data_IF_291642070708
#
_entry.id   IF_291642070708
#
_cell.length_a   1.000
_cell.length_b   1.000
_cell.length_c   1.000
_cell.angle_alpha   90.00
_cell.angle_beta   90.00
_cell.angle_gamma   90.00
#
_symmetry.space_group_name_H-M   'P 1'
#
loop_
_entity.id
_entity.type
_entity.pdbx_description
1 polymer ?
#
# COMPACT_ATOMS: atom_id res chain seq x y z
N UNK A 1 30.17 2.53 -28.41
CA UNK A 1 29.29 2.67 -29.65
C UNK A 1 28.40 1.92 -29.87
N UNK A 2 27.05 2.43 -29.37
CA UNK A 2 25.80 1.44 -30.16
C UNK A 2 24.90 2.44 -30.17
N UNK A 3 25.34 3.58 -31.78
CA UNK A 3 24.59 4.68 -31.68
C UNK A 3 24.13 4.76 -33.47
N UNK A 4 22.62 5.10 -33.17
CA UNK A 4 22.10 4.76 -34.59
C UNK A 4 20.90 4.01 -34.79
N UNK A 5 19.87 4.57 -35.11
CA UNK A 5 18.16 4.27 -34.94
C UNK A 5 17.68 4.00 -33.63
N UNK A 6 17.68 4.81 -32.85
CA UNK A 6 16.71 5.98 -31.97
C UNK A 6 16.06 6.65 -32.60
N UNK A 7 14.84 7.18 -33.40
CA UNK A 7 14.38 8.11 -33.95
C UNK A 7 13.33 8.06 -33.07
N UNK A 8 13.34 8.52 -31.78
CA UNK A 8 12.53 8.89 -30.85
C UNK A 8 10.96 9.47 -31.48
N UNK A 9 10.17 8.81 -31.78
CA UNK A 9 8.85 9.69 -32.81
C UNK A 9 8.20 10.94 -31.58
N UNK A 10 9.04 10.42 -30.34
CA UNK A 10 8.72 12.12 -29.07
C UNK A 10 9.61 13.22 -29.89
N UNK A 11 10.68 13.34 -30.54
CA UNK A 11 11.16 14.57 -30.99
C UNK A 11 10.45 15.24 -32.24
N UNK A 12 9.96 14.45 -32.93
CA UNK A 12 9.17 15.42 -33.72
C UNK A 12 7.60 15.49 -34.03
N UNK A 13 6.91 14.84 -32.64
CA UNK A 13 5.25 14.71 -32.39
C UNK A 13 5.12 15.18 -31.16
N UNK A 14 4.92 16.72 -30.95
CA UNK A 14 4.86 17.23 -29.50
C UNK A 14 3.43 16.82 -28.74
N UNK A 15 2.74 16.08 -29.44
CA UNK A 15 1.74 15.19 -28.71
C UNK A 15 2.17 14.06 -28.28
N UNK A 16 2.71 13.35 -28.53
CA UNK A 16 3.41 12.26 -27.98
C UNK A 16 4.57 12.12 -26.70
N UNK A 17 5.52 13.67 -26.63
CA UNK A 17 6.17 13.83 -25.41
C UNK A 17 5.20 14.25 -24.14
N UNK A 18 4.00 15.04 -24.60
CA UNK A 18 3.19 15.39 -23.77
C UNK A 18 2.89 13.87 -23.11
N UNK A 19 2.18 13.40 -23.67
CA UNK A 19 1.54 12.11 -23.36
C UNK A 19 2.96 10.93 -22.51
N UNK A 20 4.01 11.04 -22.62
CA UNK A 20 5.00 10.15 -22.15
C UNK A 20 4.94 11.06 -21.29
N UNK A 21 5.16 12.01 -20.76
CA UNK A 21 5.56 12.51 -19.90
C UNK A 21 4.54 12.96 -18.55
N UNK A 22 3.19 12.99 -19.24
CA UNK A 22 2.10 12.59 -18.65
C UNK A 22 1.56 10.98 -17.54
N UNK A 23 2.03 9.85 -18.54
CA UNK A 23 1.86 8.68 -18.15
C UNK A 23 2.96 8.12 -17.09
N UNK A 24 4.36 8.78 -17.35
CA UNK A 24 5.08 8.51 -16.11
C UNK A 24 5.22 9.29 -14.92
N UNK A 25 4.88 10.38 -15.10
CA UNK A 25 4.34 11.16 -13.45
C UNK A 25 3.03 10.84 -12.74
N UNK A 26 2.11 9.85 -13.88
CA UNK A 26 1.15 9.63 -12.88
C UNK A 26 1.32 8.33 -12.57
N UNK A 27 2.44 7.38 -13.60
CA UNK A 27 2.48 5.88 -12.64
C UNK A 27 3.28 5.87 -11.87
N UNK A 28 4.75 7.04 -12.03
CA UNK A 28 4.94 7.03 -10.50
C UNK A 28 4.41 7.66 -9.32
N UNK A 29 3.15 8.72 -9.25
CA UNK A 29 2.31 8.71 -8.21
C UNK A 29 1.82 7.86 -8.12
N UNK A 30 0.81 7.29 -8.77
CA UNK A 30 -0.17 6.07 -8.37
C UNK A 30 0.57 4.53 -7.42
N UNK A 31 1.57 4.50 -7.72
CA UNK A 31 2.57 3.13 -7.43
C UNK A 31 2.77 3.59 -6.06
N UNK A 32 3.48 4.63 -5.06
CA UNK A 32 3.42 4.82 -3.88
C UNK A 32 2.38 5.07 -3.18
N UNK A 33 0.82 5.65 -3.55
CA UNK A 33 -0.32 5.46 -3.01
C UNK A 33 -0.96 4.55 -3.06
N UNK A 34 -0.80 3.28 -3.89
CA UNK A 34 -1.30 1.99 -3.83
C UNK A 34 -0.85 1.50 -2.60
N UNK A 35 0.25 1.78 -2.19
CA UNK A 35 1.30 0.71 -1.43
C UNK A 35 0.91 1.64 0.05
N UNK A 36 0.13 3.05 -0.28
CA UNK A 36 0.03 3.84 1.18
C UNK A 36 -1.48 2.87 1.24
N UNK A 37 -2.51 2.57 0.62
CA UNK A 37 -3.60 2.06 0.35
C UNK A 37 -3.78 1.02 1.12
N UNK A 38 -2.15 0.13 0.46
CA UNK A 38 -2.13 -1.57 0.92
C UNK A 38 -1.56 -1.34 2.59
N UNK A 39 -1.06 -0.61 3.44
CA UNK A 39 -0.80 -0.09 4.75
C UNK A 39 -2.20 0.15 5.66
N UNK A 40 -2.68 0.99 4.71
CA UNK A 40 -4.25 1.24 5.58
C UNK A 40 -5.08 -0.24 5.64
N UNK A 41 -4.99 -0.82 4.56
CA UNK A 41 -5.77 -1.97 4.64
C UNK A 41 -5.10 -2.97 5.37
N UNK A 42 -4.14 -3.19 5.43
CA UNK A 42 -3.22 -4.09 6.48
C UNK A 42 -3.43 -3.66 8.09
N UNK A 43 -3.48 -1.89 8.17
CA UNK A 43 -3.60 -1.28 9.48
C UNK A 43 -5.22 -1.45 9.91
N UNK A 44 -6.18 -1.86 8.94
CA UNK A 44 -7.44 -2.21 9.37
C UNK A 44 -7.55 -3.41 9.88
N UNK A 45 -7.50 -4.35 9.41
CA UNK A 45 -7.41 -5.75 9.31
C UNK A 45 -6.45 -5.80 10.68
N UNK A 46 -5.16 -5.74 10.80
CA UNK A 46 -4.68 -5.66 12.83
C UNK A 46 -5.51 -4.87 13.49
N UNK A 47 -6.66 -3.98 13.38
CA UNK A 47 -7.13 -3.64 14.44
C UNK A 47 -8.40 -4.59 15.33
N UNK A 48 -8.37 -4.23 16.49
CA UNK A 48 -8.86 -4.96 17.24
C UNK A 48 -10.37 -5.05 17.41
N UNK A 49 -11.05 -3.82 16.58
CA UNK A 49 -12.21 -3.28 16.48
C UNK A 49 -12.93 -3.96 15.17
N UNK A 50 -14.10 -4.95 15.39
CA UNK A 50 -14.84 -5.85 14.53
C UNK A 50 -15.19 -4.82 13.48
N UNK A 51 -15.61 -3.57 13.87
CA UNK A 51 -16.38 -2.12 12.90
C UNK A 51 -15.35 -2.01 11.99
N UNK A 52 -13.73 -1.82 12.41
CA UNK A 52 -12.77 -1.23 11.84
C UNK A 52 -12.32 -1.92 10.44
N UNK A 53 -12.49 -3.58 11.20
CA UNK A 53 -12.18 -4.59 9.95
C UNK A 53 -12.93 -4.76 8.74
N UNK A 54 -14.29 -4.49 9.18
CA UNK A 54 -15.21 -4.29 7.99
C UNK A 54 -14.98 -3.31 6.89
N UNK A 55 -14.12 -2.42 7.35
CA UNK A 55 -13.85 -1.15 6.68
C UNK A 55 -12.92 -1.42 5.56
N UNK A 56 -11.78 -2.90 5.43
CA UNK A 56 -11.13 -3.65 5.04
C UNK A 56 -12.16 -4.79 3.99
N UNK A 57 -12.53 -4.04 3.13
CA UNK A 57 -13.24 -4.80 1.76
C UNK A 57 -13.02 -4.11 0.74
N UNK A 58 -12.96 -5.62 0.01
CA UNK A 58 -12.20 -5.55 -1.43
C UNK A 58 -13.23 -4.54 -2.26
N UNK A 59 -14.52 -4.58 -1.89
CA UNK A 59 -15.06 -2.98 -2.44
C UNK A 59 -14.39 -2.08 -2.31
N UNK A 60 -14.34 -1.43 -1.31
CA UNK A 60 -13.57 0.10 -0.50
C UNK A 60 -12.27 0.01 -1.27
N UNK A 61 -11.63 -0.70 -1.06
CA UNK A 61 -10.60 -0.79 -1.75
C UNK A 61 -10.26 -0.48 -3.25
N UNK A 62 -11.21 -1.10 -3.86
CA UNK A 62 -11.13 -0.74 -5.53
C UNK A 62 -11.71 0.84 -5.78
N UNK A 63 -12.77 0.65 -4.57
CA UNK A 63 -12.76 2.61 -4.96
C UNK A 63 -11.93 3.42 -4.23
N UNK A 64 -10.85 3.33 -3.53
CA UNK A 64 -9.87 3.99 -3.42
C UNK A 64 -9.02 3.77 -4.59
N UNK A 65 -8.82 2.63 -4.68
CA UNK A 65 -7.80 3.09 -5.72
C UNK A 65 -8.11 3.96 -6.92
N UNK A 66 -9.80 3.49 -7.59
CA UNK A 66 -10.77 4.57 -8.79
C UNK A 66 -10.23 5.84 -8.60
N UNK A 67 -10.36 6.34 -7.13
CA UNK A 67 -10.85 8.14 -6.55
C UNK A 67 -9.02 8.25 -6.98
N UNK A 68 -8.20 7.44 -6.44
CA UNK A 68 -6.52 7.68 -6.35
C UNK A 68 -6.03 8.02 -7.70
N UNK A 69 -6.49 7.10 -9.00
CA UNK A 69 -6.22 7.14 -10.33
C UNK A 69 -6.84 8.47 -10.77
N UNK A 70 -8.47 8.95 -10.56
CA UNK A 70 -9.07 9.59 -11.01
C UNK A 70 -8.38 11.35 -10.67
N UNK A 71 -7.60 11.46 -9.36
CA UNK A 71 -6.96 12.06 -8.79
C UNK A 71 -5.58 12.86 -9.18
N UNK A 72 -4.94 11.56 -9.90
CA UNK A 72 -3.73 11.93 -10.43
C UNK A 72 -3.47 12.13 -11.78
N UNK A 73 -4.78 11.49 -12.22
CA UNK A 73 -5.23 12.15 -13.64
C UNK A 73 -5.08 13.95 -13.51
N UNK A 74 -6.25 14.11 -12.72
CA UNK A 74 -6.87 15.37 -12.63
C UNK A 74 -5.67 16.66 -12.01
N UNK A 75 -4.33 16.04 -11.18
CA UNK A 75 -3.09 16.74 -10.63
C UNK A 75 -2.22 16.78 -11.74
N UNK A 76 -2.34 16.24 -12.51
CA UNK A 76 -1.10 15.80 -13.67
C UNK A 76 -1.86 16.83 -15.17
N UNK A 77 -3.20 16.63 -15.11
CA UNK A 77 -3.94 17.48 -16.45
C UNK A 77 -3.16 18.52 -16.75
N UNK A 78 -2.38 19.21 -15.84
CA UNK A 78 -1.49 20.58 -15.93
C UNK A 78 -0.63 20.65 -17.16
N UNK A 79 -0.14 19.57 -17.02
CA UNK A 79 1.25 18.99 -17.97
C UNK A 79 1.15 19.00 -19.55
N UNK A 80 -0.08 18.58 -19.68
CA UNK A 80 -0.30 18.84 -21.31
C UNK A 80 -0.39 20.52 -21.51
N UNK A 81 -0.62 21.21 -20.80
CA UNK A 81 -0.92 22.77 -21.05
C UNK A 81 1.09 23.17 -20.82
N UNK A 82 1.90 22.74 -19.94
CA UNK A 82 2.93 23.31 -19.41
C UNK A 82 3.74 22.74 -19.92
N UNK A 83 3.96 21.43 -20.43
CA UNK A 83 4.53 20.97 -21.45
C UNK A 83 5.21 21.21 -23.17
N UNK A 84 5.50 21.45 -23.71
CA UNK A 84 5.78 22.03 -25.69
C UNK A 84 6.93 21.36 -26.00
N UNK A 85 6.67 20.73 -27.38
CA UNK A 85 7.58 20.21 -28.03
C UNK A 85 8.50 21.46 -29.09
N UNK A 86 9.99 21.03 -28.80
CA UNK A 86 10.53 22.35 -29.99
C UNK A 86 10.44 23.11 -29.28
N UNK A 87 11.75 23.53 -27.98
CA UNK A 87 11.52 24.94 -27.64
C UNK A 87 13.14 25.19 -27.87
N UNK A 88 13.30 26.21 -28.76
CA UNK A 88 14.18 26.54 -29.02
C UNK A 88 15.47 26.95 -27.64
N UNK A 89 16.90 26.42 -27.81
CA UNK A 89 17.53 26.84 -26.66
C UNK A 89 17.78 26.01 -25.07
N UNK A 90 16.33 24.51 -25.28
CA UNK A 90 16.82 23.54 -24.09
C UNK A 90 17.58 22.30 -24.16
N UNK A 91 18.54 21.48 -23.37
CA UNK A 91 18.87 20.37 -23.78
C UNK A 91 18.02 19.53 -24.09
N UNK A 92 16.41 19.19 -23.88
CA UNK A 92 16.11 18.30 -24.02
C UNK A 92 14.79 18.75 -25.15
N UNK A 93 14.10 18.03 -25.84
CA UNK A 93 13.15 18.13 -27.17
C UNK A 93 12.28 18.77 -26.89
N UNK A 94 11.72 18.15 -25.30
CA UNK A 94 10.34 18.86 -24.82
C UNK A 94 10.76 18.70 -23.01
N UNK A 95 10.38 20.14 -22.78
CA UNK A 95 10.82 20.40 -21.97
C UNK A 95 9.45 21.38 -20.89
N UNK A 96 9.64 21.56 -19.99
CA UNK A 96 8.30 22.98 -19.65
C UNK A 96 8.39 24.34 -19.82
N UNK A 97 7.84 25.05 -21.09
CA UNK A 97 7.57 26.04 -21.56
C UNK A 97 7.52 27.40 -20.59
N UNK A 98 7.68 27.17 -19.54
CA UNK A 98 8.01 28.30 -18.18
C UNK A 98 8.79 27.67 -16.95
N UNK A 99 9.69 28.38 -16.53
CA UNK A 99 10.16 28.26 -15.12
C UNK A 99 9.40 28.25 -14.28
N UNK A 100 8.34 28.80 -13.94
CA UNK A 100 7.08 28.69 -12.97
C UNK A 100 6.40 27.36 -13.28
N UNK A 101 6.03 27.05 -14.24
CA UNK A 101 5.20 25.54 -14.83
C UNK A 101 6.44 24.65 -14.26
N UNK A 102 7.59 24.39 -14.35
CA UNK A 102 8.61 23.32 -13.79
C UNK A 102 8.70 23.59 -12.15
N UNK A 103 8.99 25.05 -11.04
CA UNK A 103 8.59 24.74 -9.81
C UNK A 103 6.81 24.19 -9.73
N UNK A 104 5.86 24.80 -9.85
CA UNK A 104 5.08 23.84 -10.01
C UNK A 104 4.80 22.64 -9.54
N UNK A 105 5.23 22.09 -10.81
CA UNK A 105 5.60 20.30 -11.13
C UNK A 105 6.21 19.86 -9.98
N UNK A 106 7.95 20.39 -10.26
CA UNK A 106 8.32 19.89 -9.42
C UNK A 106 8.17 20.07 -7.70
N UNK A 107 7.48 20.78 -7.31
CA UNK A 107 7.15 20.98 -6.23
C UNK A 107 5.94 20.40 -5.64
N UNK A 108 4.67 20.17 -6.02
CA UNK A 108 3.60 19.02 -6.62
C UNK A 108 3.90 17.57 -6.52
N UNK A 109 5.08 17.08 -7.29
CA UNK A 109 5.54 16.10 -7.23
C UNK A 109 6.31 15.92 -6.12
N UNK A 110 7.20 16.56 -5.50
CA UNK A 110 8.28 16.37 -3.97
C UNK A 110 6.82 15.81 -2.91
N UNK A 111 5.99 16.90 -3.00
CA UNK A 111 5.12 17.21 -1.83
C UNK A 111 3.83 16.17 -1.97
N UNK A 112 3.52 15.45 -3.03
CA UNK A 112 2.71 14.63 -2.99
C UNK A 112 2.60 13.18 -3.77
N UNK A 113 3.74 13.26 -4.10
CA UNK A 113 4.75 11.57 -4.52
C UNK A 113 5.05 11.21 -3.29
N UNK A 114 6.21 12.49 -2.74
CA UNK A 114 7.24 11.63 -2.36
C UNK A 114 6.80 11.50 -0.33
N UNK A 115 6.46 12.92 -0.34
CA UNK A 115 6.17 13.27 1.35
C UNK A 115 5.12 12.67 1.81
N UNK A 116 3.79 13.13 0.97
CA UNK A 116 2.78 12.75 1.68
C UNK A 116 2.62 11.41 1.76
N UNK A 117 2.90 10.06 0.75
CA UNK A 117 2.79 8.66 1.18
C UNK A 117 4.03 8.18 1.90
N UNK A 118 4.94 8.79 2.30
CA UNK A 118 5.87 8.42 2.76
C UNK A 118 5.20 8.85 4.58
N UNK A 119 4.59 10.04 4.46
CA UNK A 119 4.28 10.17 6.10
C UNK A 119 3.05 9.32 6.22
N UNK A 120 2.46 8.70 5.59
CA UNK A 120 0.78 8.39 6.11
C UNK A 120 1.70 6.89 5.83
N UNK A 121 2.66 6.01 5.15
CA UNK A 121 2.92 4.74 5.32
C UNK A 121 3.72 4.58 7.07
N UNK A 122 4.49 5.36 6.96
CA UNK A 122 5.07 5.43 8.78
C UNK A 122 3.98 5.39 9.39
N UNK A 123 2.76 6.46 9.29
CA UNK A 123 2.02 6.72 10.35
C UNK A 123 1.22 5.19 10.32
N UNK A 124 0.53 5.14 9.69
CA UNK A 124 -0.12 3.53 9.50
C UNK A 124 0.66 2.57 9.56
N UNK A 125 1.94 2.23 9.11
CA UNK A 125 2.56 1.61 9.76
C UNK A 125 2.93 1.03 11.10
N UNK A 126 3.72 2.83 11.91
CA UNK A 126 3.83 2.27 13.29
C UNK A 126 2.27 2.24 13.88
N UNK A 127 0.98 2.18 13.35
CA UNK A 127 -0.29 1.99 13.90
C UNK A 127 -0.47 0.83 13.91
N UNK A 128 -0.03 -0.24 12.84
CA UNK A 128 -0.24 -1.55 12.25
C UNK A 128 1.14 -2.25 13.18
N UNK A 129 2.07 -1.85 13.91
CA UNK A 129 2.98 -2.54 14.49
C UNK A 129 2.51 -2.81 16.01
N UNK A 130 2.09 -1.30 16.61
CA UNK A 130 0.96 -1.07 17.81
C UNK A 130 0.01 -2.08 18.07
N UNK A 131 -1.10 -2.31 17.36
CA UNK A 131 -2.05 -2.91 17.20
C UNK A 131 -1.67 -5.01 17.11
N UNK A 132 -0.89 -5.01 16.56
CA UNK A 132 -0.15 -6.06 16.03
C UNK A 132 0.41 -6.61 17.70
N UNK A 133 1.31 -6.16 18.70
CA UNK A 133 2.05 -6.20 19.56
C UNK A 133 0.76 -6.32 20.55
N UNK A 134 -0.42 -5.35 20.72
CA UNK A 134 -1.64 -5.40 21.75
C UNK A 134 -2.01 -6.24 21.14
N UNK A 135 -2.55 -7.17 20.23
CA UNK A 135 -3.22 -8.05 20.06
C UNK A 135 -2.23 -9.72 20.19
N UNK A 136 -1.01 -9.50 20.13
CA UNK A 136 0.11 -10.77 20.69
C UNK A 136 -0.20 -10.78 22.38
N UNK A 137 -0.22 -9.62 22.98
CA UNK A 137 0.04 -9.72 24.64
C UNK A 137 -1.14 -10.54 25.11
N UNK A 138 -2.60 -10.01 24.31
CA UNK A 138 -3.77 -10.41 24.52
C UNK A 138 -3.90 -12.05 24.79
N UNK A 139 -3.71 -12.51 23.31
CA UNK A 139 -3.40 -13.55 22.94
C UNK A 139 -2.93 -14.43 23.98
N UNK A 140 -1.46 -14.20 24.19
CA UNK A 140 -0.74 -14.44 25.38
C UNK A 140 -1.43 -14.43 26.82
N UNK A 141 -2.04 -13.69 26.94
CA UNK A 141 -2.56 -13.66 28.23
C UNK A 141 -3.40 -15.14 28.38
N UNK A 142 -4.47 -14.49 27.29
CA UNK A 142 -5.26 -15.80 27.37
C UNK A 142 -5.07 -17.43 27.76
N UNK A 143 -4.01 -17.35 26.99
CA UNK A 143 -3.29 -18.64 27.20
C UNK A 143 -2.65 -19.13 28.33
N UNK A 144 -2.28 -17.97 29.07
CA UNK A 144 -1.62 -18.30 30.26
C UNK A 144 -2.96 -18.50 31.23
N UNK A 145 -4.00 -17.71 30.80
CA UNK A 145 -5.48 -18.38 32.40
C UNK A 145 -5.83 -19.25 31.82
N UNK A 146 -5.82 -20.09 30.54
CA UNK A 146 -6.24 -21.19 30.32
C UNK A 146 -5.53 -22.46 30.45
N UNK A 147 -4.14 -22.09 31.18
CA UNK A 147 -3.02 -22.99 31.25
C UNK A 147 -3.01 -22.96 32.88
N UNK A 148 -3.71 -22.31 33.37
CA UNK A 148 -4.09 -22.16 34.79
C UNK A 148 -4.60 -23.75 34.76
N UNK A 149 -3.60 -25.08 35.84
CA UNK A 149 -4.06 -25.96 36.56
C UNK A 149 -5.21 -26.07 37.23
N UNK A 150 -6.57 -26.35 36.83
CA UNK A 150 -7.77 -26.61 37.64
C UNK A 150 -6.95 -27.67 39.16
N UNK A 151 -7.02 -27.10 40.10
CA UNK A 151 -6.36 -27.51 40.89
C UNK A 151 -7.34 -27.67 42.12
N UNK A 152 -7.68 -28.84 42.71
CA UNK A 152 -8.95 -28.84 43.60
C UNK A 152 -10.09 -29.32 42.60
N UNK A 153 -10.89 -30.69 43.40
CA UNK A 153 -10.77 -31.91 44.05
C UNK A 153 -11.16 -33.32 43.11
N UNK A 154 -10.65 -34.16 43.94
CA UNK A 154 -10.80 -35.61 43.95
C UNK A 154 -11.95 -35.85 43.63
N UNK A 155 -12.45 -36.80 42.74
CA UNK A 155 -12.88 -38.65 42.94
C UNK A 155 -13.89 -38.85 41.63
N UNK A 156 -12.96 -40.17 40.98
CA UNK A 156 -14.13 -41.37 40.60
C UNK A 156 -13.83 -40.95 38.71
N UNK A 157 -13.05 -41.94 38.44
CA UNK A 157 -13.84 -42.15 37.29
C UNK A 157 -12.99 -41.99 35.70
N UNK A 158 -12.58 -43.36 35.06
CA UNK A 158 -11.36 -43.93 34.36
C UNK A 158 -12.00 -43.45 32.91
N UNK A 159 -11.28 -43.10 31.94
CA UNK A 159 -11.85 -42.58 30.11
C UNK A 159 -11.44 -41.30 29.66
N UNK A 160 -10.58 -40.90 29.01
CA UNK A 160 -10.98 -39.14 28.16
C UNK A 160 -9.40 -38.80 27.87
N UNK A 161 -8.61 -39.95 27.72
CA UNK A 161 -7.21 -39.49 27.01
C UNK A 161 -7.29 -38.84 25.70
N UNK A 162 -8.05 -39.06 24.94
CA UNK A 162 -7.98 -39.48 23.13
C UNK A 162 -8.17 -38.47 22.63
N UNK A 163 -9.36 -37.54 23.49
CA UNK A 163 -10.06 -36.68 22.64
C UNK A 163 -8.91 -35.10 22.48
N UNK A 164 -8.56 -34.87 23.58
CA UNK A 164 -7.47 -33.84 23.58
C UNK A 164 -6.11 -33.87 22.83
N UNK A 165 -5.54 -34.65 22.20
CA UNK A 165 -4.40 -34.87 21.45
C UNK A 165 -5.18 -35.02 20.12
N UNK A 166 -6.44 -35.05 19.73
CA UNK A 166 -6.98 -35.00 18.58
C UNK A 166 -6.80 -33.81 17.88
N UNK A 167 -7.56 -32.60 18.71
CA UNK A 167 -7.90 -31.69 18.93
C UNK A 167 -6.71 -30.26 18.96
N UNK A 168 -5.48 -30.58 19.36
CA UNK A 168 -4.43 -29.84 19.07
C UNK A 168 -3.72 -30.14 18.08
N UNK A 169 -3.68 -31.96 17.36
CA UNK A 169 -3.51 -31.78 16.10
C UNK A 169 -4.22 -31.08 15.04
N UNK A 170 -4.88 -30.39 14.39
CA UNK A 170 -5.86 -29.83 14.13
C UNK A 170 -5.70 -28.25 13.93
N UNK A 171 -5.53 -28.10 15.37
CA UNK A 171 -5.12 -26.14 14.90
C UNK A 171 -3.52 -26.22 14.60
N UNK A 172 -2.70 -27.31 14.99
CA UNK A 172 -1.26 -27.10 14.27
C UNK A 172 -1.79 -27.02 12.72
N UNK A 173 -2.45 -28.46 11.76
CA UNK A 173 -2.71 -28.03 10.73
C UNK A 173 -3.29 -27.14 10.22
N UNK A 174 -4.42 -26.17 10.90
CA UNK A 174 -4.81 -24.87 10.13
C UNK A 174 -4.09 -23.82 10.34
N UNK A 175 -3.28 -23.88 11.48
CA UNK A 175 -1.82 -22.72 11.68
C UNK A 175 -0.78 -22.88 10.52
N UNK A 176 -0.38 -24.37 9.84
CA UNK A 176 0.38 -24.47 8.69
C UNK A 176 -0.05 -23.67 7.18
N UNK A 177 -1.79 -23.84 7.50
CA UNK A 177 -2.22 -23.61 5.84
C UNK A 177 -2.46 -22.28 6.29
N UNK A 178 -2.49 -21.40 6.92
CA UNK A 178 -2.14 -19.53 7.05
C UNK A 178 -0.66 -19.31 7.11
N UNK A 179 -0.11 -19.91 6.68
CA UNK A 179 1.45 -19.34 6.98
C UNK A 179 2.09 -19.96 5.64
N UNK A 180 0.77 -20.36 4.07
CA UNK A 180 1.73 -20.72 2.96
C UNK A 180 1.03 -20.16 2.03
N UNK A 181 0.15 -18.71 2.18
CA UNK A 181 -0.11 -17.59 1.23
C UNK A 181 0.25 -16.53 1.30
#
# INVERSE_FOLDING_TARGET
MIGGWIIDPTTYTGWICKLRAFLVFITRTIAPWLIVLATIDRWLLSSVDAHRRQKSTLKNAQRWTIIIIIFSILLYAQLFYCYEANLIDTPLECYGKTVACRYITDFSFSVITILCPLFFMILFGLLTISNVQQSQRRVQILQLQNKKPTKNKSSGSIGGNTEHKSKQRTERSLLRMLLVQ
#
